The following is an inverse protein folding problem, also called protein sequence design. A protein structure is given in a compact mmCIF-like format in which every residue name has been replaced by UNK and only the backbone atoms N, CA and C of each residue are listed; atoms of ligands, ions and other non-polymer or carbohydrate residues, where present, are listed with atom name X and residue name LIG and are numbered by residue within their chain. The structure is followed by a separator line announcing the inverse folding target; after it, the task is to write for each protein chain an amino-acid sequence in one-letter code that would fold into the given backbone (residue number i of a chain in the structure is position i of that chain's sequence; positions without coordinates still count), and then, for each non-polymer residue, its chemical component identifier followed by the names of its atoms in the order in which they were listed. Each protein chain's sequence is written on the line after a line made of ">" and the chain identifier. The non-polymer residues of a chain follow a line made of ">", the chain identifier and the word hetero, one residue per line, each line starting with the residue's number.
data_IF_030069124707
#
_entry.id   IF_030069124707
#
_cell.length_a   1.000
_cell.length_b   1.000
_cell.length_c   1.000
_cell.angle_alpha   90.00
_cell.angle_beta   90.00
_cell.angle_gamma   90.00
#
_symmetry.space_group_name_H-M   'P 1'
#
loop_
_entity.id
_entity.type
_entity.pdbx_description
1 polymer ?
#
# COMPACT_ATOMS: atom_id res chain seq x y z
N UNK A 1 -24.86 15.28 10.66
CA UNK A 1 -24.59 14.92 9.21
C UNK A 1 -22.78 15.16 9.08
N UNK A 2 -22.08 13.96 8.81
CA UNK A 2 -20.27 13.80 9.37
C UNK A 2 -20.32 13.45 8.02
N UNK A 3 -19.22 13.66 7.05
CA UNK A 3 -19.16 13.72 5.89
C UNK A 3 -18.74 12.20 5.94
N UNK A 4 -19.10 11.16 5.04
CA UNK A 4 -18.45 9.78 4.69
C UNK A 4 -17.17 11.05 3.87
N UNK A 5 -15.61 10.15 4.84
CA UNK A 5 -14.75 10.16 4.02
C UNK A 5 -14.40 9.52 2.97
N UNK A 6 -14.25 10.06 1.78
CA UNK A 6 -14.27 9.45 0.51
C UNK A 6 -13.13 8.17 0.75
N UNK A 7 -13.43 7.40 1.47
CA UNK A 7 -12.57 6.17 1.62
C UNK A 7 -11.97 5.44 0.98
N UNK A 8 -10.78 5.43 0.15
CA UNK A 8 -10.43 4.80 -0.67
C UNK A 8 -9.97 3.13 -0.12
N UNK A 9 -10.74 2.90 -0.67
CA UNK A 9 -10.92 0.90 -0.44
C UNK A 9 -10.14 0.74 -1.72
N UNK A 10 -8.97 -0.04 -0.89
CA UNK A 10 -7.79 -0.94 -1.75
C UNK A 10 -8.56 -2.10 -1.90
N UNK A 11 -8.96 -2.55 -3.58
CA UNK A 11 -8.76 -3.82 -3.64
C UNK A 11 -8.01 -4.96 -3.37
N UNK A 12 -7.95 -6.57 -3.19
CA UNK A 12 -7.01 -7.40 -3.39
C UNK A 12 -6.65 -7.18 -4.60
N UNK A 13 -5.13 -7.20 -5.57
CA UNK A 13 -4.12 -7.21 -6.27
C UNK A 13 -4.42 -5.62 -6.59
N UNK A 14 -4.77 -4.83 -5.64
CA UNK A 14 -4.52 -2.94 -6.09
C UNK A 14 -2.97 -3.08 -6.16
N UNK A 15 -2.38 -2.43 -6.84
CA UNK A 15 -0.97 -1.71 -6.90
C UNK A 15 -1.32 -0.64 -5.87
N UNK A 16 -0.09 -0.35 -4.91
CA UNK A 16 0.06 0.71 -4.26
C UNK A 16 1.28 1.12 -3.41
N UNK A 17 1.12 1.92 -2.99
CA UNK A 17 2.50 2.76 -2.64
C UNK A 17 2.64 2.88 -1.02
N UNK A 18 3.53 2.18 -0.19
CA UNK A 18 3.42 2.10 1.07
C UNK A 18 4.02 3.21 1.43
N UNK A 19 3.84 4.42 2.08
CA UNK A 19 4.41 5.91 2.96
C UNK A 19 4.94 5.32 4.07
N UNK A 20 5.97 5.54 3.92
CA UNK A 20 6.57 5.47 5.45
C UNK A 20 6.28 6.31 6.27
N UNK A 21 6.00 5.77 7.90
CA UNK A 21 5.45 6.74 9.35
C UNK A 21 7.13 6.94 9.54
N UNK A 22 8.41 7.04 9.67
CA UNK A 22 9.32 7.61 9.81
C UNK A 22 10.38 6.58 8.51
N UNK A 23 11.59 7.09 9.33
CA UNK A 23 13.28 6.95 8.55
C UNK A 23 12.99 5.25 8.51
N UNK A 24 11.84 4.71 8.32
CA UNK A 24 12.48 3.08 7.97
C UNK A 24 12.88 2.88 6.49
N UNK A 25 14.37 2.60 6.42
CA UNK A 25 14.88 2.64 4.93
C UNK A 25 14.51 1.25 4.73
N UNK A 26 13.78 0.30 5.23
CA UNK A 26 13.25 -0.52 4.53
C UNK A 26 12.04 -0.17 3.66
N UNK A 27 11.16 0.66 4.27
CA UNK A 27 9.93 1.21 3.38
C UNK A 27 10.43 2.24 2.42
N UNK A 28 11.26 2.46 2.43
CA UNK A 28 11.70 3.41 0.96
C UNK A 28 12.33 2.16 -0.47
N UNK A 29 12.89 1.35 0.16
CA UNK A 29 12.91 0.50 -0.86
C UNK A 29 11.91 -0.49 -1.52
N UNK A 30 10.46 -0.16 -1.21
CA UNK A 30 9.25 -0.92 -1.10
C UNK A 30 8.44 0.14 -1.86
N UNK A 31 8.29 1.13 -2.25
CA UNK A 31 7.06 2.30 -2.52
C UNK A 31 6.65 1.60 -4.12
N UNK A 32 7.86 0.99 -4.50
CA UNK A 32 7.72 0.46 -6.18
C UNK A 32 7.01 -0.66 -6.22
N UNK A 33 6.36 -1.37 -5.23
CA UNK A 33 5.89 -2.42 -5.94
C UNK A 33 5.39 -3.49 -4.73
N UNK A 34 4.16 -2.37 -4.31
CA UNK A 34 3.38 -3.56 -2.81
C UNK A 34 2.07 -3.44 -4.05
N UNK A 35 1.85 -4.77 -3.81
CA UNK A 35 0.02 -5.29 -4.06
C UNK A 35 -0.63 -6.01 -2.89
N UNK A 36 -1.44 -4.91 -2.79
CA UNK A 36 -2.14 -5.41 -1.05
C UNK A 36 -2.88 -7.07 -1.97
N UNK A 37 -2.19 -7.73 -0.45
CA UNK A 37 -2.56 -9.40 -0.34
C UNK A 37 -3.70 -9.72 0.19
N UNK A 38 -4.47 -8.64 0.92
CA UNK A 38 -5.28 -9.24 2.15
C UNK A 38 -5.92 -7.94 2.57
N UNK A 39 -7.59 -8.19 3.05
CA UNK A 39 -8.17 -6.75 3.76
C UNK A 39 -8.38 -7.58 5.07
N UNK A 40 -8.37 -6.99 6.42
CA UNK A 40 -8.36 -7.40 7.31
C UNK A 40 -10.46 -7.92 7.63
N UNK A 41 -10.96 -8.90 7.70
CA UNK A 41 -12.14 -8.71 8.03
C UNK A 41 -12.80 -8.38 9.04
N UNK A 42 -13.40 -7.34 8.83
CA UNK A 42 -14.06 -6.30 10.30
C UNK A 42 -13.76 -4.92 10.22
N UNK A 43 -12.38 -4.61 9.40
CA UNK A 43 -11.52 -3.62 9.16
C UNK A 43 -11.39 -2.78 8.43
N UNK A 44 -12.11 -2.55 7.50
CA UNK A 44 -12.35 -2.20 6.02
C UNK A 44 -11.06 -1.20 5.77
N UNK A 45 -10.29 0.00 6.69
CA UNK A 45 -9.06 0.21 6.95
C UNK A 45 -7.63 -0.41 6.51
N UNK A 46 -7.88 -1.83 7.43
CA UNK A 46 -6.44 -2.05 7.45
C UNK A 46 -6.24 -3.09 6.38
N UNK A 47 -4.85 -3.22 5.82
CA UNK A 47 -4.51 -4.12 4.45
C UNK A 47 -3.29 -4.42 5.23
N UNK A 48 -3.10 -5.74 3.99
CA UNK A 48 -1.90 -6.37 3.85
C UNK A 48 -1.30 -6.12 2.74
N UNK A 49 0.17 -5.86 2.13
CA UNK A 49 0.49 -5.97 1.50
C UNK A 49 1.94 -6.74 0.98
N UNK A 50 2.10 -7.42 -0.40
CA UNK A 50 3.20 -8.12 -0.33
C UNK A 50 4.17 -7.54 -1.61
N UNK A 51 4.98 -7.71 -1.56
CA UNK A 51 6.40 -6.74 -1.94
C UNK A 51 6.50 -7.90 -3.20
N UNK A 52 6.32 -7.64 -4.75
CA UNK A 52 6.62 -8.54 -5.92
C UNK A 52 7.64 -8.40 -6.37
N UNK A 53 8.84 -7.69 -5.95
CA UNK A 53 10.16 -7.70 -6.23
C UNK A 53 11.54 -8.17 -5.44
N UNK A 54 10.76 -9.01 -4.42
CA UNK A 54 11.39 -9.45 -3.46
C UNK A 54 11.25 -10.62 -3.31
N UNK A 55 12.74 -11.90 -3.03
CA UNK A 55 12.03 -13.20 -2.88
C UNK A 55 13.12 -12.97 -2.04
N UNK A 56 12.80 -14.31 -0.86
CA UNK A 56 11.00 -14.66 -1.09
C UNK A 56 10.21 -13.58 -0.72
N UNK A 57 8.90 -13.04 -1.58
CA UNK A 57 7.82 -12.04 -1.26
C UNK A 57 7.54 -12.76 0.55
N UNK A 58 7.41 -11.25 0.95
CA UNK A 58 7.16 -11.72 2.45
C UNK A 58 5.97 -10.66 2.31
N UNK A 59 5.13 -11.10 2.66
CA UNK A 59 3.63 -10.37 3.21
C UNK A 59 3.85 -8.96 4.00
N UNK A 60 3.20 -8.21 3.85
CA UNK A 60 3.71 -6.79 5.29
C UNK A 60 2.20 -6.27 5.78
N UNK A 61 1.62 -6.07 6.76
CA UNK A 61 1.37 -5.19 7.62
C UNK A 61 0.75 -5.90 9.10
N UNK A 62 -0.36 -5.57 9.67
CA UNK A 62 -1.64 -4.75 9.28
C UNK A 62 -1.11 -2.98 8.63
N UNK A 63 -1.04 -2.38 7.57
CA UNK A 63 -1.38 -0.87 7.31
C UNK A 63 -2.83 -0.11 7.21
N UNK A 64 -2.49 1.15 7.75
CA UNK A 64 -3.58 2.37 7.43
C UNK A 64 -3.29 2.17 6.64
N UNK A 65 -5.07 3.11 5.72
CA UNK A 65 -4.90 3.04 4.37
C UNK A 65 -4.78 4.85 4.09
N UNK A 66 -4.52 5.57 5.02
CA UNK A 66 -3.35 6.95 4.85
C UNK A 66 -2.38 6.44 4.58
N UNK A 67 -1.63 5.52 4.93
CA UNK A 67 -0.54 4.65 4.59
C UNK A 67 -0.05 4.12 3.15
N UNK A 68 -1.22 3.98 2.67
CA UNK A 68 -1.36 3.72 1.25
C UNK A 68 -1.60 4.45 0.10
N UNK A 69 -1.19 4.74 -1.09
CA UNK A 69 -1.67 5.47 -2.08
C UNK A 69 -1.88 4.80 -3.77
N UNK A 70 -2.94 5.22 -4.14
CA UNK A 70 -2.65 4.39 -4.80
C UNK A 70 -1.78 4.46 -6.37
N UNK A 71 -1.41 3.30 -6.91
CA UNK A 71 -0.83 3.28 -8.02
C UNK A 71 0.55 2.91 -7.64
N UNK A 72 1.78 3.62 -8.08
CA UNK A 72 3.22 3.18 -7.90
C UNK A 72 4.16 4.10 -8.32
N UNK A 73 5.13 4.73 -7.40
CA UNK A 73 5.87 5.46 -8.18
C UNK A 73 7.45 4.87 -8.89
N UNK A 74 7.70 5.14 -10.48
CA UNK A 74 9.10 4.43 -11.29
C UNK A 74 9.76 4.79 -10.45
N UNK A 75 11.07 4.40 -11.44
CA UNK A 75 12.26 4.59 -10.98
C UNK A 75 12.76 6.12 -10.74
N UNK A 76 12.31 7.03 -11.44
CA UNK A 76 12.34 8.63 -11.69
C UNK A 76 11.54 8.99 -10.23
N UNK A 77 10.69 8.64 -10.06
CA UNK A 77 9.74 8.73 -8.62
C UNK A 77 8.32 9.26 -9.36
N UNK A 78 8.45 9.21 -10.88
CA UNK A 78 6.85 9.63 -11.74
C UNK A 78 5.96 8.54 -11.19
N UNK A 79 4.48 9.18 -10.77
CA UNK A 79 3.48 7.92 -10.45
C UNK A 79 2.92 7.83 -11.88
N UNK A 80 3.15 6.53 -11.56
CA UNK A 80 2.25 5.85 -13.05
C UNK A 80 0.94 5.40 -11.95
N UNK A 81 -0.39 5.57 -13.08
CA UNK A 81 -1.65 5.90 -12.49
C UNK A 81 -2.14 4.55 -13.91
N UNK A 82 -3.23 4.07 -13.00
CA UNK A 82 -3.99 3.17 -13.36
C UNK A 82 -5.51 4.25 -13.71
#
# INVERSE_FOLDING_TARGET
>A
MIRARDQLVFGIGAEVTVMPRDRDDYILQFQRYAVVSRTVPGEAWLYYVRLNNVTPSREFGPLEEWQLQPGWRDQRGQWRRW
#
